data_IF_169310335544
#
_entry.id   IF_169310335544
#
_cell.length_a   1.000
_cell.length_b   1.000
_cell.length_c   1.000
_cell.angle_alpha   90.00
_cell.angle_beta   90.00
_cell.angle_gamma   90.00
#
_symmetry.space_group_name_H-M   'P 1'
#
loop_
_entity.id
_entity.type
_entity.pdbx_description
1 polymer ?
#
# COMPACT_ATOMS: atom_id res chain seq x y z
N UNK A 1 1.56 -12.30 -17.95
CA UNK A 1 0.81 -12.10 -16.71
C UNK A 1 0.07 -10.77 -17.00
N UNK A 2 -1.39 -10.87 -16.46
CA UNK A 2 -2.26 -10.22 -16.66
C UNK A 2 -2.70 -8.88 -15.66
N UNK A 3 -2.73 -8.02 -15.71
CA UNK A 3 -3.30 -6.66 -14.79
C UNK A 3 -4.99 -6.41 -15.25
N UNK A 4 -5.45 -6.63 -14.78
CA UNK A 4 -6.86 -6.71 -15.15
C UNK A 4 -7.00 -4.90 -14.63
N UNK A 5 -7.89 -4.68 -15.37
CA UNK A 5 -8.62 -2.93 -15.14
C UNK A 5 -9.49 -2.86 -14.33
N UNK A 6 -9.66 -2.26 -13.64
CA UNK A 6 -10.78 -2.44 -12.13
C UNK A 6 -11.31 -0.54 -11.81
N UNK A 7 -12.20 -0.25 -12.07
CA UNK A 7 -12.45 1.44 -12.59
C UNK A 7 -12.84 1.75 -10.99
N UNK A 8 -13.74 0.82 -10.09
CA UNK A 8 -13.56 0.78 -8.76
C UNK A 8 -12.19 1.07 -8.03
N UNK A 9 -11.42 0.41 -8.00
CA UNK A 9 -9.90 0.35 -7.38
C UNK A 9 -9.50 1.61 -7.92
N UNK A 10 -9.20 2.09 -9.69
CA UNK A 10 -9.08 3.40 -9.70
C UNK A 10 -9.68 4.51 -9.32
N UNK A 11 -10.83 4.54 -9.21
CA UNK A 11 -11.77 5.35 -7.86
C UNK A 11 -10.98 5.13 -6.80
N UNK A 12 -11.37 4.58 -6.17
CA UNK A 12 -10.46 4.60 -4.77
C UNK A 12 -9.25 5.18 -4.51
N UNK A 13 -7.84 4.49 -5.84
CA UNK A 13 -7.02 4.88 -5.40
C UNK A 13 -6.45 6.29 -6.11
N UNK A 14 -7.27 6.58 -6.90
CA UNK A 14 -7.24 8.22 -7.68
C UNK A 14 -7.68 9.51 -6.50
N UNK A 15 -8.78 9.09 -5.94
CA UNK A 15 -9.97 9.87 -5.36
C UNK A 15 -10.46 9.82 -3.54
N UNK A 16 -10.49 8.45 -3.61
CA UNK A 16 -11.17 8.46 -1.83
C UNK A 16 -9.94 8.38 -1.08
N UNK A 17 -8.91 7.13 -1.75
CA UNK A 17 -7.27 7.03 -0.59
C UNK A 17 -6.87 8.63 -0.47
N UNK A 18 -6.74 9.15 -1.17
CA UNK A 18 -6.36 10.52 -0.76
C UNK A 18 -6.87 11.63 0.14
N UNK A 19 -8.12 11.44 -0.08
CA UNK A 19 -9.01 12.54 1.36
C UNK A 19 -9.05 11.65 2.17
N UNK A 20 -9.04 10.30 2.28
CA UNK A 20 -9.01 9.39 3.76
C UNK A 20 -7.26 9.36 4.65
N UNK A 21 -6.53 9.66 3.74
CA UNK A 21 -4.88 10.17 4.13
C UNK A 21 -4.82 11.50 4.71
N UNK A 22 -5.85 12.38 4.13
CA UNK A 22 -5.83 14.23 4.66
C UNK A 22 -6.72 13.77 5.91
N UNK A 23 -7.75 13.07 6.63
CA UNK A 23 -8.56 12.71 7.47
C UNK A 23 -7.42 12.25 8.94
N UNK A 24 -6.81 11.12 8.15
CA UNK A 24 -5.80 10.22 9.25
C UNK A 24 -5.08 11.04 9.96
N UNK A 25 -4.32 11.92 9.14
CA UNK A 25 -2.88 12.88 9.55
C UNK A 25 -3.41 14.31 10.65
N UNK A 26 -4.83 14.35 10.74
CA UNK A 26 -5.21 15.21 11.81
C UNK A 26 -5.31 14.32 13.32
N UNK A 27 -5.08 12.78 13.60
CA UNK A 27 -5.15 12.78 14.46
C UNK A 27 -3.38 12.64 15.06
N UNK A 28 -3.41 12.35 16.96
CA UNK A 28 -2.50 12.20 17.58
C UNK A 28 -1.73 10.95 16.96
N UNK A 29 -0.02 10.92 17.11
CA UNK A 29 0.80 9.96 16.24
C UNK A 29 0.90 8.46 16.36
N UNK A 30 -0.10 7.87 17.56
CA UNK A 30 -0.03 6.77 17.72
C UNK A 30 -1.27 5.94 17.25
N UNK A 31 -2.38 6.92 16.96
CA UNK A 31 -3.52 6.89 16.05
C UNK A 31 -3.11 6.94 14.90
N UNK A 32 -2.61 8.02 14.03
CA UNK A 32 -1.94 8.62 13.34
C UNK A 32 -0.97 6.88 12.79
N UNK A 33 0.11 6.21 13.38
CA UNK A 33 0.36 4.76 12.49
C UNK A 33 -0.79 4.03 12.61
N UNK A 34 -1.44 4.04 13.54
CA UNK A 34 -2.47 2.69 13.26
C UNK A 34 -3.23 2.48 12.49
N UNK A 35 -3.65 3.60 11.99
CA UNK A 35 -4.84 4.41 10.77
C UNK A 35 -4.17 4.46 9.50
N UNK A 36 -3.31 4.74 9.15
CA UNK A 36 -2.26 4.36 8.35
C UNK A 36 -1.61 2.93 7.87
N UNK A 37 -1.35 2.33 8.74
CA UNK A 37 -1.35 0.43 8.88
C UNK A 37 -2.80 0.03 8.10
N UNK A 38 -3.91 0.50 8.84
CA UNK A 38 -5.29 0.05 8.53
C UNK A 38 -5.04 0.24 6.85
N UNK A 39 -5.17 1.67 6.59
CA UNK A 39 -5.37 2.35 5.04
C UNK A 39 -4.25 1.32 4.49
N UNK A 40 -3.05 1.10 4.69
CA UNK A 40 -1.99 0.51 3.90
C UNK A 40 -2.62 -0.97 3.73
N UNK A 41 -3.39 -1.60 4.85
CA UNK A 41 -3.49 -3.21 4.78
C UNK A 41 -5.09 -3.35 3.40
N UNK A 42 -5.92 -2.43 4.18
CA UNK A 42 -7.67 -1.92 3.16
C UNK A 42 -6.71 -2.15 1.55
N UNK A 43 -5.98 -0.82 1.18
CA UNK A 43 -5.32 -0.65 -0.43
C UNK A 43 -4.61 -1.78 -0.88
N UNK A 44 -4.06 -2.24 -0.20
CA UNK A 44 -3.36 -3.72 -0.57
C UNK A 44 -4.65 -5.18 -0.73
N UNK A 45 -5.21 -5.16 0.28
CA UNK A 45 -6.28 -6.10 0.02
C UNK A 45 -7.36 -5.73 -1.65
N UNK A 46 -7.74 -4.35 -1.39
CA UNK A 46 -8.43 -4.40 -2.65
C UNK A 46 -7.65 -4.29 -4.10
N UNK A 47 -6.12 -4.24 -3.62
CA UNK A 47 -5.87 -4.70 -5.28
C UNK A 47 -5.50 -5.78 -5.78
N UNK A 48 -5.87 -7.10 -4.65
CA UNK A 48 -5.85 -8.29 -5.25
C UNK A 48 -6.26 -8.79 -6.88
N UNK A 49 -7.12 -8.68 -7.22
CA UNK A 49 -7.59 -9.43 -8.15
C UNK A 49 -7.25 -8.18 -9.54
N UNK A 50 -7.29 -6.81 -8.81
CA UNK A 50 -6.51 -6.60 -10.08
C UNK A 50 -5.02 -6.40 -10.73
N UNK A 51 -4.30 -7.49 -9.65
CA UNK A 51 -2.97 -7.77 -9.55
C UNK A 51 -2.92 -8.84 -10.07
N UNK A 52 -3.76 -9.98 -9.98
CA UNK A 52 -4.34 -11.33 -10.86
C UNK A 52 -3.72 -12.46 -9.95
N UNK A 53 -3.98 -11.53 -8.19
CA UNK A 53 -4.10 -12.48 -6.98
C UNK A 53 -5.51 -12.84 -6.68
N UNK A 54 -5.24 -14.35 -6.33
CA UNK A 54 -6.67 -15.03 -5.52
C UNK A 54 -6.73 -14.32 -4.01
N UNK A 55 -7.59 -13.19 -3.92
CA UNK A 55 -7.89 -12.87 -2.54
C UNK A 55 -8.75 -14.24 -1.38
N UNK A 56 -7.57 -14.84 -1.18
CA UNK A 56 -8.16 -15.75 -0.20
C UNK A 56 -6.81 -16.10 1.28
N UNK A 57 -8.03 -16.08 1.62
CA UNK A 57 -7.04 -16.10 3.00
C UNK A 57 -7.80 -15.01 3.92
N UNK A 58 -6.46 -14.75 5.11
CA UNK A 58 -6.92 -13.69 6.02
C UNK A 58 -5.87 -12.38 5.31
N UNK A 59 -6.14 -11.47 5.79
CA UNK A 59 -6.15 -9.68 4.90
C UNK A 59 -4.27 -9.16 5.25
N UNK A 60 -3.97 -10.32 5.98
CA UNK A 60 -2.11 -9.84 6.36
C UNK A 60 -1.55 -10.75 5.46
N UNK A 61 -1.85 -12.03 4.98
CA UNK A 61 -1.96 -13.37 3.92
C UNK A 61 -1.67 -12.37 2.78
N UNK A 62 -3.08 -11.69 2.07
CA UNK A 62 -3.25 -11.03 1.19
C UNK A 62 -2.61 -9.93 0.91
N UNK A 63 -2.24 -9.05 1.67
CA UNK A 63 -1.54 -8.02 1.81
C UNK A 63 0.39 -8.30 1.20
N UNK A 64 0.64 -9.43 2.10
CA UNK A 64 2.20 -9.82 1.65
C UNK A 64 1.68 -10.43 0.24
N UNK A 65 1.28 -11.35 -0.19
CA UNK A 65 0.96 -11.46 -1.78
C UNK A 65 0.92 -10.15 -2.91
N UNK A 66 0.03 -9.11 -2.50
CA UNK A 66 0.07 -8.11 -3.06
C UNK A 66 1.24 -7.15 -3.13
N UNK A 67 2.08 -7.00 -1.88
CA UNK A 67 3.56 -6.47 -2.01
C UNK A 67 4.85 -6.87 -2.70
N UNK A 68 4.30 -7.96 -2.62
CA UNK A 68 5.30 -8.97 -3.31
C UNK A 68 5.18 -8.48 -4.58
N UNK A 69 3.93 -8.71 -5.04
CA UNK A 69 3.31 -8.69 -6.67
C UNK A 69 3.82 -7.57 -6.86
N UNK A 70 3.33 -6.32 -6.10
CA UNK A 70 4.09 -5.00 -6.55
C UNK A 70 5.47 -4.57 -6.56
N UNK A 71 6.60 -5.31 -5.98
CA UNK A 71 7.84 -5.50 -5.90
C UNK A 71 7.82 -6.14 -7.49
N UNK A 72 7.54 -7.27 -7.85
CA UNK A 72 8.09 -7.96 -9.16
C UNK A 72 7.73 -7.11 -9.99
N UNK A 73 6.45 -6.04 -10.18
CA UNK A 73 5.93 -5.72 -11.47
C UNK A 73 6.86 -3.90 -11.42
N UNK A 74 7.50 -3.38 -10.33
CA UNK A 74 8.03 -2.21 -10.13
C UNK A 74 9.48 -2.37 -10.10
N UNK A 75 9.89 -3.21 -9.34
CA UNK A 75 11.19 -3.15 -8.97
C UNK A 75 11.85 -2.33 -7.29
N UNK A 76 10.34 -2.08 -6.22
CA UNK A 76 9.96 -1.20 -5.33
C UNK A 76 10.61 -1.83 -4.32
N UNK A 77 11.51 -2.81 -4.30
CA UNK A 77 11.83 -3.66 -2.84
C UNK A 77 12.06 -2.76 -1.59
N UNK A 78 12.28 -1.44 -1.78
CA UNK A 78 11.81 -0.70 -0.43
C UNK A 78 10.52 -0.90 0.45
N UNK A 79 9.22 -1.33 -0.41
CA UNK A 79 7.64 -2.16 0.01
C UNK A 79 7.66 -2.75 1.17
N UNK A 80 8.91 -3.87 0.60
CA UNK A 80 9.10 -5.03 1.71
C UNK A 80 9.24 -4.72 3.02
N UNK A 81 10.10 -3.60 3.34
CA UNK A 81 10.57 -3.20 4.80
C UNK A 81 9.42 -2.48 5.43
N UNK A 82 8.75 -1.51 4.75
CA UNK A 82 7.73 -0.65 5.14
C UNK A 82 6.07 -1.96 5.55
N UNK A 83 6.28 -2.81 4.81
CA UNK A 83 5.31 -4.05 5.39
C UNK A 83 5.77 -4.24 6.92
N UNK A 84 6.70 -4.28 7.11
CA UNK A 84 6.85 -4.78 8.59
C UNK A 84 6.66 -3.34 9.46
N UNK A 85 6.62 -2.32 9.06
CA UNK A 85 5.72 -1.63 9.86
C UNK A 85 4.48 -1.31 10.13
N UNK A 86 3.53 -2.31 8.63
CA UNK A 86 1.99 -2.36 8.73
C UNK A 86 1.63 -3.63 9.71
N UNK A 87 2.72 -4.68 9.73
CA UNK A 87 1.88 -5.34 10.72
C UNK A 87 2.40 -5.65 11.90
N UNK A 88 3.43 -4.40 12.48
CA UNK A 88 3.64 -4.21 13.30
C UNK A 88 3.15 -2.71 13.98
N UNK A 89 2.70 -2.20 13.59
CA UNK A 89 1.83 -0.83 13.70
C UNK A 89 1.33 -0.71 15.14
N UNK A 90 0.46 -1.90 15.59
CA UNK A 90 0.01 -2.11 17.23
C UNK A 90 0.93 -1.99 18.15
N UNK A 91 2.36 -2.82 18.19
CA UNK A 91 3.10 -2.68 18.79
C UNK A 91 4.07 -1.46 18.73
N UNK A 92 4.17 -1.21 17.76
CA UNK A 92 5.06 0.53 17.95
C UNK A 92 4.13 1.10 18.51
N UNK A 93 2.73 1.38 18.31
CA UNK A 93 1.74 2.77 18.69
C UNK A 93 2.28 2.07 20.29
N UNK A 94 1.89 1.10 20.53
CA UNK A 94 2.21 0.73 22.53
C UNK A 94 3.29 1.37 23.07
N UNK A 95 4.52 0.73 22.27
CA UNK A 95 5.64 0.83 22.84
C UNK A 95 6.77 1.69 22.89
N UNK A 96 6.44 2.60 20.93
CA UNK A 96 7.88 3.16 20.98
C UNK A 96 6.87 4.55 21.07
N UNK A 97 8.24 5.46 21.23
CA UNK A 97 8.67 7.10 21.80
C UNK A 97 8.34 7.72 20.47
N UNK A 98 7.14 8.78 20.74
CA UNK A 98 6.78 9.65 19.97
C UNK A 98 7.53 10.36 18.80
N UNK A 99 8.60 10.33 19.03
CA UNK A 99 9.49 10.55 18.02
C UNK A 99 10.03 8.97 17.00
N UNK A 100 9.86 8.44 17.19
CA UNK A 100 9.93 7.24 16.11
C UNK A 100 8.38 6.40 15.60
N UNK A 101 7.62 7.08 16.61
CA UNK A 101 6.38 7.27 16.25
C UNK A 101 6.26 7.93 14.60
N UNK A 102 6.17 8.99 14.92
CA UNK A 102 6.46 10.17 14.19
C UNK A 102 7.00 10.04 13.00
N UNK A 103 8.29 9.56 12.75
CA UNK A 103 9.26 8.66 11.89
C UNK A 103 8.55 7.76 11.28
N UNK A 104 8.01 6.75 11.45
CA UNK A 104 7.68 5.64 11.14
C UNK A 104 6.04 5.73 10.43
N UNK A 105 5.38 6.78 11.19
CA UNK A 105 4.28 6.99 10.34
C UNK A 105 4.72 7.95 8.77
N UNK A 106 5.54 8.69 8.89
CA UNK A 106 5.93 9.36 7.20
C UNK A 106 6.69 8.17 6.20
N UNK A 107 7.41 7.21 7.02
CA UNK A 107 7.87 6.08 6.00
C UNK A 107 6.23 5.09 5.98
N UNK A 108 5.74 5.11 6.79
CA UNK A 108 4.34 4.68 6.20
C UNK A 108 3.69 5.00 5.16
N UNK A 109 3.35 6.03 5.17
CA UNK A 109 2.63 7.25 4.27
C UNK A 109 3.30 7.56 3.14
N UNK A 110 4.40 7.20 3.14
CA UNK A 110 5.59 7.28 1.91
C UNK A 110 5.09 5.84 1.16
N UNK A 111 5.14 4.81 1.60
CA UNK A 111 4.66 3.25 1.12
C UNK A 111 3.49 3.53 0.88
N UNK A 112 2.12 4.08 1.76
CA UNK A 112 1.12 3.77 0.91
C UNK A 112 1.48 4.68 -0.37
N UNK A 113 1.70 5.92 -0.21
CA UNK A 113 1.46 6.82 -1.91
C UNK A 113 2.12 5.95 -2.96
N UNK A 114 3.25 5.61 -2.21
CA UNK A 114 3.71 4.60 -3.71
C UNK A 114 3.02 3.59 -4.20
N UNK A 115 2.60 2.78 -3.06
CA UNK A 115 1.38 1.50 -3.61
C UNK A 115 0.46 2.34 -4.21
N UNK A 116 -0.12 3.40 -3.72
CA UNK A 116 -1.08 3.45 -4.47
C UNK A 116 -0.82 4.18 -6.05
N UNK A 117 0.35 5.19 -6.30
CA UNK A 117 0.52 5.41 -7.64
C UNK A 117 1.40 4.46 -8.33
N UNK A 118 1.64 3.33 -8.18
CA UNK A 118 2.44 2.04 -8.65
C UNK A 118 1.16 1.63 -8.74
N UNK A 119 0.45 1.15 -8.28
CA UNK A 119 -1.04 0.08 -8.87
C UNK A 119 -1.75 0.62 -9.10
N UNK A 120 -2.61 2.67 -9.00
CA UNK A 120 -3.31 2.78 -9.96
C UNK A 120 -2.62 3.37 -11.40
N UNK A 121 -1.36 3.18 -11.95
CA UNK A 121 -0.98 3.16 -13.38
C UNK A 121 -1.16 2.30 -14.03
N UNK A 122 -0.48 1.08 -13.01
CA UNK A 122 -0.63 -0.46 -13.70
C UNK A 122 -2.10 -0.92 -14.19
N UNK A 123 -2.86 -0.48 -13.35
CA UNK A 123 -4.19 -0.79 -13.69
C UNK A 123 -5.17 0.23 -14.46
N UNK A 124 -4.61 1.76 -14.70
CA UNK A 124 -5.49 2.23 -16.12
C UNK A 124 -4.48 1.89 -17.00
N UNK A 125 -3.39 1.33 -17.00
CA UNK A 125 -2.48 1.07 -18.22
C UNK A 125 -2.80 -0.34 -18.58
N UNK A 126 -3.73 -1.61 -17.75
CA UNK A 126 -3.23 -2.99 -18.21
C UNK A 126 -2.26 -3.61 -18.29
N UNK A 127 -0.97 -2.49 -17.90
CA UNK A 127 0.61 -3.31 -17.76
C UNK A 127 1.43 -3.18 -16.61
N UNK A 128 2.65 -3.34 -16.39
CA UNK A 128 3.52 -3.54 -15.44
C UNK A 128 4.20 -2.12 -15.48
N UNK A 129 4.60 -1.85 -14.17
CA UNK A 129 4.74 -0.17 -14.45
C UNK A 129 6.46 -0.64 -14.57
N UNK A 130 7.15 -1.78 -14.82
CA UNK A 130 8.32 -1.47 -15.77
C UNK A 130 8.32 -1.63 -17.15
N UNK A 131 6.96 -2.53 -17.89
CA UNK A 131 6.33 -2.30 -19.42
C UNK A 131 6.10 -0.70 -19.47
N UNK A 132 5.04 -0.14 -18.51
CA UNK A 132 5.30 1.25 -18.81
C UNK A 132 5.85 2.35 -19.09
N UNK A 133 7.01 1.97 -18.30
CA UNK A 133 8.13 3.00 -18.47
C UNK A 133 9.58 2.31 -19.18
N UNK A 134 9.47 1.52 -20.02
CA UNK A 134 10.43 0.65 -20.19
C UNK A 134 11.43 0.60 -19.60
N UNK A 135 11.60 -0.25 -18.66
CA UNK A 135 12.17 -0.93 -17.37
C UNK A 135 12.62 -2.32 -17.95
N UNK A 136 14.04 -2.48 -18.14
CA UNK A 136 13.80 -4.27 -18.61
C UNK A 136 13.51 -5.24 -17.81
N UNK A 137 12.90 -6.33 -17.79
CA UNK A 137 12.66 -7.52 -17.26
C UNK A 137 13.88 -7.92 -16.31
#
# INVERSE_FOLDING_TARGET
MSINRDEALIKYLGSELPVRIGEVLSGDERTIIRDLAGLCMETLNKSCNALGIECSGDEASNAWRVIERVIELSGEFVLARYMAVVVGSEFIASRASPVIISMLSRDLLTCLEKVRVIVLKMVEMGKSWREAYGLGD
#
